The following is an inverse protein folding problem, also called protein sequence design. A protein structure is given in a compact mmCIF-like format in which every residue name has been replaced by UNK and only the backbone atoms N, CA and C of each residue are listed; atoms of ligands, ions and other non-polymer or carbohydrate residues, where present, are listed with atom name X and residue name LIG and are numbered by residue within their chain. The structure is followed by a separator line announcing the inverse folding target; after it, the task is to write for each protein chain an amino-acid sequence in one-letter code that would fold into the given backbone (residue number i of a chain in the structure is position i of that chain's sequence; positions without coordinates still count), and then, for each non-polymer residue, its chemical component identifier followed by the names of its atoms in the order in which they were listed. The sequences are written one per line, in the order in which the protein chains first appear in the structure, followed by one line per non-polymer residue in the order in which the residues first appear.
data_IF_520853675990
#
_entry.id   IF_520853675990
#
_cell.length_a   1.000
_cell.length_b   1.000
_cell.length_c   1.000
_cell.angle_alpha   90.00
_cell.angle_beta   90.00
_cell.angle_gamma   90.00
#
_symmetry.space_group_name_H-M   'P 1'
#
loop_
_entity.id
_entity.type
_entity.pdbx_description
1 polymer ?
#
# COMPACT_ATOMS: atom_id res chain seq x y z
N UNK A 1 18.03 5.70 -7.77
CA UNK A 1 16.85 5.33 -7.87
C UNK A 1 16.16 3.96 -7.28
N UNK A 2 15.47 4.05 -6.05
CA UNK A 2 15.59 2.94 -5.25
C UNK A 2 14.64 2.23 -5.60
N UNK A 3 15.08 1.04 -6.33
CA UNK A 3 14.28 -0.48 -6.88
C UNK A 3 13.61 -0.87 -5.72
N UNK A 4 12.32 -1.23 -6.08
CA UNK A 4 11.22 -1.72 -5.55
C UNK A 4 11.99 -3.32 -4.87
N UNK A 5 11.71 -3.33 -3.67
CA UNK A 5 12.28 -5.16 -3.85
C UNK A 5 11.88 -5.60 -2.20
N UNK A 6 11.34 -6.89 -2.35
CA UNK A 6 11.34 -7.73 -1.15
C UNK A 6 12.21 -7.40 -0.24
N UNK A 7 11.48 -6.59 1.58
CA UNK A 7 12.21 -6.30 2.37
C UNK A 7 12.12 -4.89 2.76
N UNK A 8 12.19 -4.14 1.23
CA UNK A 8 11.79 -2.53 2.10
C UNK A 8 10.37 -1.79 1.92
N UNK A 9 10.69 -1.10 3.21
CA UNK A 9 9.71 -0.04 3.99
C UNK A 9 8.81 0.30 2.66
N UNK A 10 7.56 0.70 2.40
CA UNK A 10 7.56 1.67 1.43
C UNK A 10 6.60 2.62 2.13
N UNK A 11 6.23 3.90 1.68
CA UNK A 11 4.77 4.55 2.11
C UNK A 11 3.55 4.41 0.90
N UNK A 12 2.39 4.07 1.15
CA UNK A 12 1.49 3.60 0.51
C UNK A 12 0.62 4.32 0.51
N UNK A 13 0.42 4.89 -0.84
CA UNK A 13 -0.59 6.33 -1.11
C UNK A 13 -0.23 7.93 -1.01
N UNK A 14 0.69 8.01 -1.70
CA UNK A 14 1.53 9.04 -1.21
C UNK A 14 0.63 10.40 -1.31
N UNK A 15 -0.42 10.48 -1.46
CA UNK A 15 -1.26 11.67 -1.31
C UNK A 15 -2.58 11.22 -0.57
N UNK A 16 -2.09 9.98 -0.01
CA UNK A 16 -3.77 10.00 1.35
C UNK A 16 -3.49 11.06 1.57
N UNK A 17 -4.51 11.55 2.70
CA UNK A 17 -4.65 12.53 3.71
C UNK A 17 -3.93 11.74 5.38
N UNK A 18 -4.24 10.70 5.72
CA UNK A 18 -3.48 9.76 5.97
C UNK A 18 -2.05 8.65 5.80
N UNK A 19 -1.27 9.05 5.86
CA UNK A 19 -0.20 7.57 5.71
C UNK A 19 -0.36 6.35 6.28
N UNK A 20 -0.14 5.47 5.19
CA UNK A 20 0.02 4.39 5.73
C UNK A 20 1.22 3.72 5.31
N UNK A 21 1.89 3.19 6.38
CA UNK A 21 3.92 2.16 5.51
C UNK A 21 3.41 0.98 5.65
N UNK A 22 4.10 0.08 4.98
CA UNK A 22 4.16 -1.49 4.77
C UNK A 22 5.43 -1.98 4.43
N UNK A 23 5.71 -3.53 4.23
CA UNK A 23 7.22 -3.61 3.72
C UNK A 23 6.83 -4.53 2.94
N UNK A 24 7.13 -4.39 1.95
CA UNK A 24 7.16 -5.05 0.83
C UNK A 24 7.19 -6.44 0.58
N UNK A 25 6.64 -7.83 0.46
CA UNK A 25 7.37 -9.43 0.44
C UNK A 25 7.44 -9.90 -0.80
N UNK A 26 6.59 -9.40 -1.70
CA UNK A 26 6.48 -10.36 -3.02
C UNK A 26 6.50 -9.23 -3.88
N UNK A 27 7.29 -9.36 -5.37
CA UNK A 27 6.67 -8.57 -6.40
C UNK A 27 7.01 -9.61 -7.37
N UNK A 28 5.95 -9.51 -8.23
CA UNK A 28 6.06 -10.12 -9.44
C UNK A 28 5.51 -9.43 -11.10
N UNK A 29 5.38 -9.96 -11.86
CA UNK A 29 5.38 -8.67 -13.07
C UNK A 29 4.01 -8.49 -12.69
N UNK A 30 2.88 -9.11 -12.27
CA UNK A 30 1.31 -8.77 -12.31
C UNK A 30 1.06 -7.97 -11.37
N UNK A 31 1.71 -8.41 -9.39
CA UNK A 31 1.58 -7.88 -9.00
C UNK A 31 2.82 -7.80 -7.90
N UNK A 32 2.05 -6.94 -6.27
CA UNK A 32 3.13 -6.59 -5.08
C UNK A 32 2.17 -7.00 -4.16
N UNK A 33 3.02 -7.90 -3.47
CA UNK A 33 2.27 -7.82 -1.97
C UNK A 33 2.86 -6.94 -0.99
N UNK A 34 2.36 -5.97 0.07
CA UNK A 34 2.64 -5.67 1.02
C UNK A 34 1.98 -6.01 2.44
N UNK A 35 2.79 -6.08 3.20
CA UNK A 35 2.69 -6.06 4.66
C UNK A 35 2.47 -4.38 5.40
N UNK A 36 0.84 -4.64 5.74
CA UNK A 36 1.18 -2.94 6.28
C UNK A 36 1.68 -3.38 7.98
N UNK A 37 2.69 -2.23 8.72
CA UNK A 37 3.18 -2.41 9.30
C UNK A 37 3.21 -1.10 10.09
N UNK A 38 2.42 -0.10 9.75
CA UNK A 38 1.86 1.07 10.17
C UNK A 38 0.43 1.64 9.78
N UNK A 39 -0.48 2.66 10.30
CA UNK A 39 -1.54 2.74 9.81
C UNK A 39 -1.89 3.92 10.75
N UNK A 40 -2.04 5.34 10.32
CA UNK A 40 -2.96 6.70 11.06
C UNK A 40 -3.66 5.82 11.99
N UNK A 41 -3.84 6.86 13.16
CA UNK A 41 -4.88 5.95 14.37
C UNK A 41 -6.68 6.63 13.28
N UNK A 42 -6.40 7.85 12.33
CA UNK A 42 -7.44 8.42 12.35
C UNK A 42 -7.90 7.60 10.91
N UNK A 43 -7.28 6.48 10.26
CA UNK A 43 -7.51 5.95 9.54
C UNK A 43 -8.87 4.88 9.44
N UNK A 44 -10.03 4.67 9.01
CA UNK A 44 -10.66 3.82 9.34
C UNK A 44 -10.83 2.95 8.15
N UNK A 45 -9.89 2.83 6.69
CA UNK A 45 -10.13 2.27 6.09
C UNK A 45 -10.15 0.70 6.63
N UNK A 46 -10.73 -0.59 6.10
CA UNK A 46 -10.45 -1.67 6.08
C UNK A 46 -9.58 -2.34 6.78
N UNK A 47 -8.66 -2.47 6.13
CA UNK A 47 -7.12 -2.68 6.44
C UNK A 47 -6.13 -2.72 7.86
N UNK A 48 -6.09 -3.34 8.22
CA UNK A 48 -5.14 -3.32 9.49
C UNK A 48 -4.02 -3.69 9.39
N UNK A 49 -2.90 -3.17 11.06
CA UNK A 49 -1.68 -3.16 10.83
C UNK A 49 -1.71 -4.81 10.80
N UNK A 50 -0.30 -5.34 9.85
CA UNK A 50 0.43 -7.04 9.66
C UNK A 50 -0.54 -8.10 8.75
N UNK A 51 -1.81 -6.91 8.34
CA UNK A 51 -2.47 -7.81 6.97
C UNK A 51 -1.72 -7.26 5.83
N UNK A 52 -1.47 -8.65 4.60
CA UNK A 52 -1.21 -8.54 3.48
C UNK A 52 -2.23 -7.63 2.68
N UNK A 53 -1.46 -6.89 1.89
CA UNK A 53 -2.13 -6.37 0.59
C UNK A 53 -1.81 -6.37 -0.81
N UNK A 54 -2.33 -7.30 -1.74
CA UNK A 54 -2.06 -7.31 -3.36
C UNK A 54 -2.32 -6.32 -3.65
N UNK A 55 -1.57 -5.55 -4.14
CA UNK A 55 -1.71 -4.33 -5.39
C UNK A 55 -1.25 -4.94 -6.94
N UNK A 56 -1.95 -4.66 -7.77
CA UNK A 56 -1.94 -4.67 -9.25
C UNK A 56 -0.17 -3.99 -9.87
N UNK A 57 0.33 -4.78 -9.85
CA UNK A 57 1.78 -3.55 -10.75
C UNK A 57 1.71 -3.05 -11.45
N UNK A 58 0.62 -3.47 -12.59
CA UNK A 58 0.05 -2.71 -13.76
C UNK A 58 -0.87 -1.44 -13.06
N UNK A 59 -0.52 -1.17 -11.39
CA UNK A 59 -1.55 -0.06 -11.25
C UNK A 59 -0.94 0.59 -9.99
N UNK A 60 0.40 0.67 -9.87
CA UNK A 60 1.15 1.20 -9.22
C UNK A 60 1.27 3.02 -9.41
N UNK A 61 0.51 3.22 -10.87
CA UNK A 61 -0.33 4.43 -10.82
C UNK A 61 -0.77 5.14 -9.56
N UNK A 62 -0.77 6.21 -8.99
CA UNK A 62 -1.18 6.73 -8.14
C UNK A 62 -2.62 7.34 -7.97
N UNK A 63 -3.08 6.14 -7.35
CA UNK A 63 -4.69 6.57 -6.99
C UNK A 63 -4.69 7.78 -6.52
N UNK A 64 -5.88 8.20 -6.89
CA UNK A 64 -6.41 9.31 -5.51
C UNK A 64 -6.85 8.69 -4.23
N UNK A 65 -7.07 9.78 -3.56
CA UNK A 65 -7.90 8.95 -2.62
C UNK A 65 -9.22 8.35 -2.61
N UNK A 66 -10.39 9.51 -3.66
CA UNK A 66 -11.46 8.80 -3.29
C UNK A 66 -11.41 7.27 -3.98
N UNK A 67 -10.86 7.17 -5.41
CA UNK A 67 -10.60 6.06 -5.56
C UNK A 67 -9.80 4.77 -5.32
N UNK A 68 -8.99 5.35 -3.85
CA UNK A 68 -9.01 4.10 -2.99
C UNK A 68 -10.17 4.15 -1.76
N UNK A 69 -10.53 4.96 -1.09
CA UNK A 69 -11.31 5.19 -0.71
C UNK A 69 -12.79 3.87 -0.99
N UNK A 70 -13.17 3.80 -2.83
CA UNK A 70 -13.75 3.64 -2.94
C UNK A 70 -14.01 1.99 -3.62
N UNK A 71 -12.30 1.79 -3.63
CA UNK A 71 -11.66 0.26 -3.77
C UNK A 71 -11.44 -0.76 -2.43
N UNK A 72 -10.65 0.17 -1.78
CA UNK A 72 -9.85 -0.34 -0.38
C UNK A 72 -10.40 -0.18 0.96
N UNK A 73 -11.43 0.79 1.38
CA UNK A 73 -11.73 1.12 2.90
C UNK A 73 -13.06 0.19 3.58
#
# INVERSE_FOLDING_TARGET
MTRLKPGVRVRLWPKDTYPKYGIVREITSDYIVVQLTEKHPQDYCRYQVGELIKLPAQGLLVLSEQAFKDKYC
#
